data_IF_036345896711
#
_entry.id   IF_036345896711
#
_cell.length_a   1.000
_cell.length_b   1.000
_cell.length_c   1.000
_cell.angle_alpha   90.00
_cell.angle_beta   90.00
_cell.angle_gamma   90.00
#
_symmetry.space_group_name_H-M   'P 1'
#
loop_
_entity.id
_entity.type
_entity.pdbx_description
1 polymer ?
#
# COMPACT_ATOMS: atom_id res chain seq x y z
N UNK A 1 59.26 -59.79 -11.46
CA UNK A 1 58.21 -60.23 -12.61
C UNK A 1 56.97 -59.81 -11.70
N UNK A 2 56.16 -59.24 -13.17
CA UNK A 2 54.94 -58.54 -13.13
C UNK A 2 55.05 -57.15 -12.84
N UNK A 3 54.77 -56.45 -14.13
CA UNK A 3 54.22 -54.98 -14.24
C UNK A 3 52.53 -54.75 -13.61
N UNK A 4 52.58 -53.32 -13.20
CA UNK A 4 51.53 -52.97 -13.70
C UNK A 4 51.88 -51.36 -13.75
N UNK A 5 51.94 -50.74 -15.29
CA UNK A 5 50.55 -49.59 -15.63
C UNK A 5 50.45 -48.71 -15.23
N UNK A 6 50.77 -47.66 -15.83
CA UNK A 6 50.28 -46.14 -14.98
C UNK A 6 48.78 -46.34 -16.02
N UNK A 7 47.78 -45.41 -15.30
CA UNK A 7 46.66 -44.49 -15.85
C UNK A 7 46.33 -43.25 -15.57
N UNK A 8 46.90 -42.27 -16.54
CA UNK A 8 46.29 -41.01 -16.54
C UNK A 8 44.73 -40.75 -15.89
N UNK A 9 44.57 -39.55 -14.70
CA UNK A 9 43.40 -39.24 -14.78
C UNK A 9 43.58 -37.81 -14.87
N UNK A 10 43.37 -37.13 -15.73
CA UNK A 10 43.25 -35.57 -16.11
C UNK A 10 41.97 -34.98 -15.41
N UNK A 11 43.03 -34.13 -14.60
CA UNK A 11 41.79 -33.51 -13.54
C UNK A 11 40.76 -32.27 -14.53
N UNK A 12 40.12 -31.99 -14.68
CA UNK A 12 38.72 -31.64 -15.49
C UNK A 12 38.13 -30.52 -14.36
N UNK A 13 39.27 -28.97 -14.46
CA UNK A 13 38.55 -28.23 -13.79
C UNK A 13 37.31 -27.54 -14.01
N UNK A 14 36.04 -28.03 -13.64
CA UNK A 14 34.54 -27.51 -13.31
C UNK A 14 34.36 -26.35 -12.66
N UNK A 15 34.60 -25.12 -13.86
CA UNK A 15 34.41 -24.23 -13.17
C UNK A 15 32.65 -23.85 -13.50
N UNK A 16 31.94 -24.32 -12.19
CA UNK A 16 30.36 -23.70 -12.30
C UNK A 16 30.20 -22.32 -12.52
N UNK A 17 30.19 -22.57 -13.64
CA UNK A 17 29.85 -21.29 -13.83
C UNK A 17 27.91 -21.01 -12.74
N UNK A 18 28.02 -19.88 -12.22
CA UNK A 18 27.06 -19.89 -11.55
C UNK A 18 26.13 -19.02 -12.17
N UNK A 19 25.10 -19.35 -13.07
CA UNK A 19 24.20 -18.92 -13.65
C UNK A 19 23.28 -17.95 -12.70
N UNK A 20 23.57 -16.74 -12.96
CA UNK A 20 22.47 -15.55 -12.07
C UNK A 20 21.17 -15.92 -12.29
N UNK A 21 20.36 -16.41 -11.95
CA UNK A 21 19.19 -16.30 -12.32
C UNK A 21 18.80 -15.10 -12.39
N UNK A 22 18.47 -14.11 -13.54
CA UNK A 22 17.72 -12.88 -13.85
C UNK A 22 16.45 -12.92 -12.79
N UNK A 23 16.24 -12.21 -11.96
CA UNK A 23 15.82 -11.87 -10.69
C UNK A 23 14.14 -11.42 -11.96
N UNK A 24 12.92 -12.32 -11.95
CA UNK A 24 11.79 -11.74 -12.57
C UNK A 24 12.02 -10.18 -12.17
N UNK A 25 11.18 -9.47 -13.19
CA UNK A 25 10.89 -7.81 -13.41
C UNK A 25 9.81 -7.54 -12.59
N UNK A 26 10.23 -7.16 -11.13
CA UNK A 26 9.19 -6.41 -10.10
C UNK A 26 8.08 -5.57 -10.68
N UNK A 27 7.19 -5.09 -9.91
CA UNK A 27 5.73 -4.33 -11.10
C UNK A 27 5.84 -2.99 -10.94
N UNK A 28 6.65 -2.53 -9.95
CA UNK A 28 7.43 -0.86 -10.10
C UNK A 28 8.94 -0.90 -10.84
N UNK A 29 9.78 -1.66 -11.30
CA UNK A 29 10.98 -1.49 -11.85
C UNK A 29 10.96 -0.20 -12.96
N UNK A 30 10.34 -0.22 -13.71
CA UNK A 30 9.85 0.45 -14.47
C UNK A 30 9.13 2.01 -14.11
N UNK A 31 9.16 2.14 -13.01
CA UNK A 31 8.32 3.15 -12.30
C UNK A 31 9.47 4.84 -12.05
N UNK A 32 9.50 5.50 -12.18
CA UNK A 32 9.97 6.39 -11.25
C UNK A 32 9.99 7.26 -10.24
N UNK A 33 8.38 7.75 -10.27
CA UNK A 33 7.66 8.17 -9.34
C UNK A 33 6.77 6.77 -8.61
N UNK A 34 6.07 6.52 -7.74
CA UNK A 34 5.47 5.30 -7.00
C UNK A 34 4.05 6.43 -5.89
N UNK A 35 3.18 6.26 -5.79
CA UNK A 35 1.81 6.04 -4.97
C UNK A 35 1.69 4.55 -4.40
N UNK A 36 1.54 4.13 -3.35
CA UNK A 36 1.22 3.36 -2.96
C UNK A 36 -0.25 3.63 -2.47
N UNK A 37 -1.44 3.01 -2.78
CA UNK A 37 -2.62 3.78 -2.14
C UNK A 37 -3.07 2.16 -1.53
N UNK A 38 -2.80 2.31 -0.04
CA UNK A 38 -3.74 1.19 0.88
C UNK A 38 -4.56 1.56 1.14
N UNK A 39 -5.60 0.45 0.77
CA UNK A 39 -7.19 0.25 1.30
C UNK A 39 -7.87 1.89 0.22
N UNK A 40 -7.61 1.39 -1.26
CA UNK A 40 -7.52 2.65 -2.20
C UNK A 40 -9.60 2.64 -2.26
N UNK A 41 -10.06 1.79 -1.71
CA UNK A 41 -11.23 1.93 -1.78
C UNK A 41 -11.89 1.88 -3.34
N UNK A 42 -12.52 2.35 -3.66
CA UNK A 42 -13.38 3.04 -5.11
C UNK A 42 -12.18 3.24 -6.42
N UNK A 43 -10.87 3.61 -5.85
CA UNK A 43 -9.75 3.75 -6.11
C UNK A 43 -9.54 5.55 -6.62
N UNK A 44 -9.99 6.22 -6.05
CA UNK A 44 -10.30 7.61 -6.50
C UNK A 44 -8.59 8.30 -6.14
N UNK A 45 -8.20 8.18 -5.39
CA UNK A 45 -6.54 8.60 -4.85
C UNK A 45 -5.92 8.33 -6.22
N UNK A 46 -5.64 7.39 -7.13
CA UNK A 46 -4.48 6.85 -7.74
C UNK A 46 -5.37 7.89 -9.04
N UNK A 47 -6.98 8.63 -9.51
CA UNK A 47 -7.35 9.40 -10.28
C UNK A 47 -7.06 10.69 -10.01
N UNK A 48 -6.73 10.85 -8.48
CA UNK A 48 -6.26 12.63 -7.99
C UNK A 48 -4.98 12.87 -8.88
N UNK A 49 -3.89 11.42 -9.04
CA UNK A 49 -2.34 11.54 -9.37
C UNK A 49 -2.55 11.75 -10.52
N UNK A 50 -3.31 11.12 -11.21
CA UNK A 50 -3.19 10.94 -13.04
C UNK A 50 -4.09 11.86 -13.59
N UNK A 51 -5.68 12.19 -13.46
CA UNK A 51 -6.21 13.08 -13.76
C UNK A 51 -6.43 14.10 -12.69
N UNK A 52 -5.56 15.03 -12.39
CA UNK A 52 -5.96 16.00 -11.40
C UNK A 52 -6.94 17.35 -11.90
N UNK A 53 -7.34 17.46 -13.15
CA UNK A 53 -8.07 18.57 -13.54
C UNK A 53 -8.97 17.84 -13.69
N UNK A 54 -9.67 16.93 -13.73
CA UNK A 54 -11.39 16.11 -13.26
C UNK A 54 -11.52 16.08 -11.94
N UNK A 55 -10.55 16.64 -10.84
CA UNK A 55 -10.80 16.70 -9.59
C UNK A 55 -10.66 18.08 -8.82
N UNK A 56 -11.00 18.88 -9.24
CA UNK A 56 -11.26 20.31 -8.68
C UNK A 56 -11.59 21.02 -7.76
N UNK A 57 -12.44 20.08 -7.03
CA UNK A 57 -13.53 19.58 -5.51
C UNK A 57 -12.69 19.10 -4.66
N UNK A 58 -11.35 18.24 -5.05
CA UNK A 58 -10.66 17.40 -3.89
C UNK A 58 -10.06 18.51 -3.09
N UNK A 59 -10.56 18.59 -2.07
CA UNK A 59 -10.31 19.54 -0.64
C UNK A 59 -8.48 19.16 -0.29
N UNK A 60 -8.10 18.25 -0.39
CA UNK A 60 -6.56 18.02 -0.04
C UNK A 60 -5.70 17.27 -1.11
N UNK A 61 -6.15 16.26 -1.48
CA UNK A 61 -5.30 15.24 -2.14
C UNK A 61 -4.91 15.48 -3.10
N UNK A 62 -5.22 16.45 -4.11
CA UNK A 62 -4.76 16.80 -5.57
C UNK A 62 -3.91 18.20 -5.52
N UNK A 63 -3.95 18.44 -4.37
CA UNK A 63 -3.03 19.65 -3.92
C UNK A 63 -1.86 18.80 -3.60
N UNK A 64 -2.16 17.88 -2.53
CA UNK A 64 -1.03 17.30 -1.71
C UNK A 64 -0.04 16.60 -3.04
N UNK A 65 -0.33 16.44 -4.25
CA UNK A 65 0.00 15.19 -5.26
C UNK A 65 0.79 16.75 -6.31
N UNK A 66 0.17 17.79 -6.45
CA UNK A 66 0.82 18.87 -7.17
C UNK A 66 2.01 19.22 -6.40
N UNK A 67 2.06 19.31 -4.99
CA UNK A 67 2.81 20.23 -3.77
C UNK A 67 3.92 19.16 -3.83
N UNK A 68 3.90 17.54 -3.95
CA UNK A 68 5.21 16.34 -3.81
C UNK A 68 5.96 16.61 -5.08
N UNK A 69 4.58 16.02 -6.63
CA UNK A 69 5.29 15.68 -7.78
C UNK A 69 5.30 16.61 -8.77
N UNK A 70 4.88 17.91 -8.31
CA UNK A 70 4.86 18.88 -9.80
C UNK A 70 3.59 19.56 -10.13
N UNK A 71 2.81 19.82 -10.97
CA UNK A 71 2.21 20.78 -11.53
C UNK A 71 2.53 20.22 -12.96
N UNK A 72 3.55 20.10 -13.46
CA UNK A 72 3.45 19.70 -15.26
C UNK A 72 3.81 18.24 -15.21
N UNK A 73 3.22 17.02 -15.26
CA UNK A 73 3.56 16.06 -14.76
C UNK A 73 3.29 14.99 -16.11
N UNK A 74 3.84 14.37 -16.23
CA UNK A 74 4.09 12.97 -17.52
C UNK A 74 3.20 11.83 -17.09
N UNK A 75 2.46 11.31 -17.11
CA UNK A 75 1.78 10.16 -16.53
C UNK A 75 2.15 8.53 -16.64
N UNK A 76 3.24 8.33 -17.48
CA UNK A 76 4.61 7.82 -17.78
C UNK A 76 5.36 7.53 -17.09
N UNK A 77 5.88 8.57 -16.40
CA UNK A 77 6.60 8.48 -14.90
C UNK A 77 6.20 7.58 -13.91
N UNK A 78 4.93 7.79 -13.52
CA UNK A 78 4.29 7.11 -12.28
C UNK A 78 3.74 5.65 -12.25
N UNK A 79 3.63 4.86 -11.18
CA UNK A 79 3.20 4.02 -11.23
C UNK A 79 2.20 4.50 -10.08
N UNK A 80 0.64 3.34 -10.14
CA UNK A 80 0.01 3.52 -9.20
C UNK A 80 0.02 2.22 -8.60
N UNK A 81 -0.13 1.79 -7.11
CA UNK A 81 -0.14 0.23 -6.52
C UNK A 81 -1.82 0.50 -5.33
N UNK A 82 -2.85 0.08 -5.70
CA UNK A 82 -4.17 -0.60 -5.15
C UNK A 82 -3.69 -1.15 -4.44
N UNK A 83 -3.77 -1.06 -3.44
CA UNK A 83 -3.99 -2.19 -2.14
C UNK A 83 -5.61 -2.85 -2.05
N UNK A 84 -6.57 -3.16 -1.84
CA UNK A 84 -8.20 -3.36 -1.14
C UNK A 84 -8.20 -4.11 -1.47
N UNK A 85 -8.85 -4.59 0.14
CA UNK A 85 -9.05 -5.95 0.70
C UNK A 85 -10.85 -5.93 0.28
N UNK A 86 -11.38 -5.30 0.30
CA UNK A 86 -13.43 -5.66 -0.35
C UNK A 86 -13.17 -5.99 -1.36
N UNK A 87 -13.91 -6.73 -2.13
CA UNK A 87 -14.05 -7.57 -3.28
C UNK A 87 -15.09 -7.13 -4.19
N UNK A 88 -16.03 -6.06 -3.39
CA UNK A 88 -17.22 -5.34 -4.47
C UNK A 88 -16.29 -4.26 -5.10
N UNK A 89 -15.28 -3.27 -4.79
CA UNK A 89 -14.44 -2.83 -5.20
C UNK A 89 -13.22 -3.15 -6.72
N UNK A 90 -13.03 -4.43 -6.29
CA UNK A 90 -12.41 -4.92 -7.57
C UNK A 90 -12.55 -5.08 -8.83
N UNK A 91 -14.12 -5.54 -9.12
CA UNK A 91 -14.13 -5.32 -10.63
C UNK A 91 -14.18 -3.56 -11.15
N UNK A 92 -14.31 -2.94 -10.35
CA UNK A 92 -14.34 -1.26 -10.72
C UNK A 92 -12.64 -0.95 -10.79
N UNK A 93 -12.00 -1.47 -9.75
CA UNK A 93 -10.67 -1.21 -9.64
C UNK A 93 -10.19 -1.77 -11.14
N UNK A 94 -10.23 -3.11 -11.54
CA UNK A 94 -10.16 -3.56 -13.13
C UNK A 94 -10.25 -2.73 -14.28
N UNK A 95 -11.48 -2.37 -13.90
CA UNK A 95 -11.68 -1.46 -15.07
C UNK A 95 -10.87 -0.20 -15.55
N UNK A 96 -10.66 0.60 -13.71
CA UNK A 96 -9.77 1.78 -13.94
C UNK A 96 -8.39 1.53 -14.35
N UNK A 97 -7.96 0.00 -14.09
CA UNK A 97 -6.53 -0.28 -14.24
C UNK A 97 -6.77 -0.65 -15.98
N UNK A 98 -7.42 -1.13 -16.61
CA UNK A 98 -7.98 -1.32 -17.97
C UNK A 98 -7.60 -0.34 -18.98
N UNK A 99 -8.54 1.03 -18.40
CA UNK A 99 -8.66 2.07 -18.95
C UNK A 99 -7.53 2.58 -19.14
N UNK A 100 -6.72 2.86 -17.80
CA UNK A 100 -5.27 3.41 -17.77
C UNK A 100 -4.32 2.28 -18.00
N UNK A 101 -4.59 1.08 -18.96
CA UNK A 101 -3.60 0.25 -19.19
C UNK A 101 -3.41 1.14 -20.85
N UNK A 102 -4.28 0.90 -21.51
CA UNK A 102 -4.79 1.47 -23.23
C UNK A 102 -4.09 2.74 -23.17
N UNK A 103 -3.89 3.35 -22.23
CA UNK A 103 -3.09 5.17 -22.50
C UNK A 103 -1.66 4.43 -21.73
N UNK A 104 -0.79 3.80 -21.37
CA UNK A 104 -0.03 3.16 -21.14
C UNK A 104 0.41 4.00 -19.57
N UNK A 105 -0.60 4.31 -18.69
CA UNK A 105 -0.31 4.65 -17.69
C UNK A 105 -0.22 3.03 -16.63
N UNK A 106 0.88 3.23 -15.48
CA UNK A 106 1.10 1.73 -14.68
C UNK A 106 -0.37 1.87 -13.51
N UNK A 107 -1.33 1.47 -13.39
CA UNK A 107 -2.28 1.50 -12.60
C UNK A 107 -2.20 -0.03 -12.12
N UNK A 108 -1.46 -0.69 -10.99
CA UNK A 108 -1.71 -2.02 -10.93
C UNK A 108 -2.70 -2.31 -9.29
N UNK A 109 -3.72 -3.14 -9.49
CA UNK A 109 -4.48 -3.40 -8.63
C UNK A 109 -4.35 -4.56 -7.99
N UNK A 110 -3.90 -4.76 -6.76
CA UNK A 110 -3.52 -5.73 -5.10
C UNK A 110 -4.82 -5.94 -4.67
N UNK A 111 -5.35 -7.30 -4.80
CA UNK A 111 -6.64 -7.69 -4.30
C UNK A 111 -6.16 -8.27 -2.95
N UNK A 112 -5.73 -7.84 -2.41
CA UNK A 112 -5.57 -7.84 -1.00
C UNK A 112 -5.63 -6.99 0.02
N UNK A 113 -5.26 -7.18 1.56
CA UNK A 113 -5.41 -6.74 2.35
C UNK A 113 -4.00 -6.39 2.99
N UNK A 114 -3.61 -5.70 3.13
CA UNK A 114 -2.32 -5.01 3.95
C UNK A 114 -2.50 -5.27 5.38
N UNK A 115 -1.34 -5.81 6.01
CA UNK A 115 -1.34 -6.71 7.31
C UNK A 115 -0.03 -6.98 7.97
N UNK A 116 -0.10 -6.79 9.55
CA UNK A 116 1.48 -7.92 10.05
C UNK A 116 1.84 -9.34 9.10
N UNK A 117 0.76 -10.08 8.81
CA UNK A 117 1.19 -11.28 8.64
C UNK A 117 0.61 -11.52 7.00
N UNK A 118 1.33 -12.61 6.44
CA UNK A 118 1.29 -12.99 5.23
C UNK A 118 0.00 -14.24 5.49
N UNK A 119 -1.14 -14.57 4.65
CA UNK A 119 -1.82 -15.49 4.94
C UNK A 119 -3.29 -15.30 4.24
N UNK A 120 -4.38 -15.12 5.42
CA UNK A 120 -5.25 -15.06 5.53
C UNK A 120 -6.15 -14.46 6.58
N UNK A 121 -6.97 -13.14 6.46
CA UNK A 121 -7.50 -12.87 7.49
C UNK A 121 -8.99 -12.37 7.69
N UNK A 122 -9.92 -12.60 8.35
CA UNK A 122 -11.70 -12.42 8.01
C UNK A 122 -11.47 -10.76 8.09
N UNK A 123 -12.68 -10.30 7.48
CA UNK A 123 -13.37 -9.06 7.17
C UNK A 123 -14.55 -8.79 7.37
N UNK A 124 -14.72 -8.03 7.71
CA UNK A 124 -16.25 -7.79 7.64
C UNK A 124 -17.12 -6.68 7.16
N UNK A 125 -17.93 -6.67 6.71
CA UNK A 125 -18.60 -4.95 6.81
C UNK A 125 -19.30 -4.49 8.25
N UNK A 126 -19.63 -3.00 7.70
CA UNK A 126 -20.14 -2.12 9.08
C UNK A 126 -21.54 -2.17 8.93
N UNK A 127 -22.27 -2.46 8.03
CA UNK A 127 -23.46 -2.79 7.43
C UNK A 127 -24.46 -1.27 7.26
N UNK A 128 -24.37 -0.49 8.35
CA UNK A 128 -25.72 0.70 8.75
C UNK A 128 -25.63 1.42 7.07
N UNK A 129 -24.72 1.80 6.25
CA UNK A 129 -24.40 3.04 5.50
C UNK A 129 -23.35 2.04 4.33
N UNK A 130 -22.75 1.30 4.23
CA UNK A 130 -22.14 0.37 3.46
C UNK A 130 -22.55 0.95 2.26
N UNK A 131 -23.68 0.28 1.69
CA UNK A 131 -23.70 1.19 0.03
C UNK A 131 -24.51 2.52 -0.07
N UNK A 132 -24.01 3.03 0.84
CA UNK A 132 -24.55 5.01 0.53
C UNK A 132 -22.99 5.12 0.72
N UNK A 133 -21.85 4.51 1.23
CA UNK A 133 -20.90 5.22 1.50
C UNK A 133 -19.66 4.40 0.59
N UNK A 134 -20.01 3.35 -0.44
CA UNK A 134 -19.32 2.51 -1.05
C UNK A 134 -18.68 1.60 0.05
N UNK A 135 -18.67 1.57 1.16
CA UNK A 135 -18.44 0.50 1.79
C UNK A 135 -16.86 0.70 2.23
N UNK A 136 -16.84 1.87 2.49
CA UNK A 136 -15.84 2.60 3.28
C UNK A 136 -15.18 1.48 4.39
N UNK A 137 -15.93 1.29 5.02
CA UNK A 137 -15.43 0.66 6.69
C UNK A 137 -15.14 -0.83 6.31
N UNK A 138 -14.90 -1.45 5.23
CA UNK A 138 -14.88 -3.00 5.19
C UNK A 138 -13.50 -3.31 6.02
N UNK A 139 -13.36 -3.73 7.22
CA UNK A 139 -12.16 -3.92 8.22
C UNK A 139 -12.04 -5.03 8.48
N UNK A 140 -11.10 -5.69 8.75
CA UNK A 140 -10.69 -6.78 9.50
C UNK A 140 -11.28 -6.73 11.38
N UNK A 141 -11.49 -5.34 11.78
CA UNK A 141 -11.73 -5.33 12.94
C UNK A 141 -14.01 -5.08 13.09
N UNK A 142 -14.72 -5.09 13.60
CA UNK A 142 -15.79 -4.78 13.71
C UNK A 142 -15.97 -3.22 14.65
N UNK A 143 -16.84 -2.48 13.90
CA UNK A 143 -17.17 -0.73 14.42
C UNK A 143 -18.45 -1.36 15.50
N UNK A 144 -17.81 -1.02 17.10
CA UNK A 144 -18.16 -1.73 17.84
C UNK A 144 -18.86 -0.67 18.77
N UNK A 145 -19.04 0.53 17.54
CA UNK A 145 -20.03 1.48 18.32
C UNK A 145 -21.57 1.66 17.23
N UNK A 146 -21.13 0.84 16.06
CA UNK A 146 -22.55 0.61 15.53
C UNK A 146 -23.55 -0.48 16.01
N UNK A 147 -23.16 -1.35 17.32
CA UNK A 147 -23.48 -2.66 17.57
C UNK A 147 -24.99 -2.24 17.81
N UNK A 148 -25.88 -1.21 18.26
CA UNK A 148 -27.68 -0.89 18.17
C UNK A 148 -27.90 -0.72 16.96
N UNK A 149 -28.34 -2.24 16.58
CA UNK A 149 -29.28 -2.59 15.59
C UNK A 149 -28.74 -4.21 14.71
N UNK A 150 -29.49 -4.73 15.31
CA UNK A 150 -29.72 -5.98 14.65
C UNK A 150 -29.39 -6.89 12.97
N UNK A 151 -28.16 -5.92 12.70
CA UNK A 151 -28.10 -6.31 11.14
C UNK A 151 -26.51 -6.79 10.97
N UNK A 152 -25.75 -7.50 12.01
CA UNK A 152 -24.57 -7.86 11.63
C UNK A 152 -24.72 -8.95 10.34
N UNK A 153 -24.80 -8.39 9.04
CA UNK A 153 -24.43 -9.32 7.90
C UNK A 153 -23.24 -9.92 8.63
N UNK A 154 -23.19 -10.70 8.93
CA UNK A 154 -22.48 -12.27 8.84
C UNK A 154 -21.71 -12.73 7.91
N UNK A 155 -21.16 -11.72 6.72
CA UNK A 155 -21.00 -11.99 5.40
C UNK A 155 -19.09 -11.81 6.05
N UNK A 156 -18.56 -12.75 6.49
CA UNK A 156 -17.00 -12.89 6.99
C UNK A 156 -16.55 -13.36 5.63
N UNK A 157 -15.61 -12.38 5.36
CA UNK A 157 -14.85 -12.51 4.14
C UNK A 157 -13.46 -12.90 4.47
N UNK A 158 -12.89 -14.17 3.71
CA UNK A 158 -11.32 -14.22 3.86
C UNK A 158 -10.75 -13.90 2.85
N UNK A 159 -9.99 -12.85 3.27
CA UNK A 159 -8.99 -11.90 2.37
C UNK A 159 -7.67 -12.19 2.70
N UNK A 160 -6.85 -12.56 1.30
CA UNK A 160 -5.38 -12.77 1.45
C UNK A 160 -4.77 -11.44 2.05
N UNK A 161 -3.97 -11.62 2.86
CA UNK A 161 -2.73 -10.64 3.63
C UNK A 161 -1.45 -10.56 2.76
N UNK A 162 -1.25 -9.57 2.80
CA UNK A 162 -0.20 -9.25 1.91
C UNK A 162 0.73 -8.43 3.43
N UNK A 163 2.01 -9.18 3.94
CA UNK A 163 2.99 -8.69 4.43
C UNK A 163 3.65 -7.71 3.80
N UNK A 164 4.22 -6.25 4.33
CA UNK A 164 5.28 -5.19 4.11
C UNK A 164 6.29 -5.49 3.47
N UNK A 165 6.12 -6.91 2.73
CA UNK A 165 7.80 -7.51 1.67
C UNK A 165 8.00 -6.28 0.74
N UNK A 166 9.57 -7.21 -0.11
CA UNK A 166 9.53 -6.16 -1.00
C UNK A 166 8.73 -6.40 -2.49
N UNK A 167 7.46 -7.14 -1.97
CA UNK A 167 6.38 -7.23 -3.17
C UNK A 167 5.37 -5.62 -2.92
N UNK A 168 5.46 -5.12 -1.89
CA UNK A 168 4.58 -4.12 -2.36
C UNK A 168 5.00 -3.15 -2.15
N UNK A 169 6.13 -2.88 -1.83
CA UNK A 169 7.17 -1.70 -2.09
C UNK A 169 8.05 -2.01 -3.34
N UNK A 170 8.11 -1.26 -4.13
CA UNK A 170 8.85 -1.86 -5.88
C UNK A 170 9.81 -1.14 -5.53
N UNK A 171 11.31 -1.58 -6.22
CA UNK A 171 12.23 -1.23 -5.80
C UNK A 171 12.09 -0.13 -6.70
N UNK A 172 12.81 0.98 -6.61
CA UNK A 172 13.19 1.98 -7.06
C UNK A 172 14.51 2.06 -8.04
N UNK A 173 14.49 2.16 -9.31
CA UNK A 173 15.60 2.07 -9.71
C UNK A 173 15.90 3.43 -9.89
N UNK A 174 16.17 4.03 -8.73
CA UNK A 174 17.32 5.37 -9.84
C UNK A 174 17.92 5.01 -11.05
N UNK A 175 17.39 5.95 -12.06
CA UNK A 175 17.77 5.95 -12.77
C UNK A 175 18.88 6.28 -12.77
N UNK A 176 20.11 5.38 -13.26
CA UNK A 176 21.88 5.01 -13.09
C UNK A 176 21.59 6.51 -14.53
N UNK A 177 21.73 7.85 -14.59
CA UNK A 177 22.38 9.50 -14.68
C UNK A 177 21.09 9.74 -16.13
N UNK A 178 20.17 9.83 -15.92
CA UNK A 178 19.15 10.73 -16.35
C UNK A 178 18.00 10.69 -15.06
N UNK A 179 18.61 12.34 -14.06
CA UNK A 179 17.32 12.47 -13.15
C UNK A 179 16.46 13.45 -14.34
N UNK A 180 15.22 13.40 -14.32
CA UNK A 180 14.54 13.72 -15.28
C UNK A 180 14.30 15.39 -15.05
N UNK A 181 14.56 15.39 -14.07
CA UNK A 181 14.72 17.16 -13.35
C UNK A 181 15.51 17.46 -12.59
N UNK A 182 16.92 16.61 -11.99
CA UNK A 182 17.80 16.98 -10.69
C UNK A 182 17.09 16.24 -9.50
N UNK A 183 15.89 16.31 -9.26
CA UNK A 183 15.17 15.77 -7.92
C UNK A 183 15.11 14.22 -8.16
N UNK A 184 15.04 13.75 -6.59
CA UNK A 184 15.25 12.40 -6.60
C UNK A 184 14.07 11.89 -6.72
N UNK A 185 13.30 10.69 -7.31
CA UNK A 185 11.90 9.95 -7.40
C UNK A 185 11.29 9.87 -5.85
N UNK A 186 10.25 9.83 -6.08
CA UNK A 186 9.52 9.87 -4.70
C UNK A 186 8.51 8.89 -4.82
N UNK A 187 8.37 7.89 -3.60
CA UNK A 187 7.68 7.13 -3.14
C UNK A 187 6.86 7.88 -1.81
N UNK A 188 5.63 7.93 -2.74
CA UNK A 188 4.51 8.03 -1.38
C UNK A 188 3.39 6.91 -1.33
N UNK A 189 3.06 7.29 -0.40
CA UNK A 189 1.71 6.60 0.35
C UNK A 189 0.21 6.69 1.04
N UNK A 190 -0.70 6.57 0.16
CA UNK A 190 -2.14 6.86 0.88
C UNK A 190 -2.29 5.65 1.96
N UNK A 191 -2.23 5.85 3.45
CA UNK A 191 -2.88 4.71 4.24
C UNK A 191 -4.48 5.04 4.83
N UNK A 192 -5.25 4.33 4.42
CA UNK A 192 -6.70 4.64 5.34
C UNK A 192 -7.00 3.36 4.88
N UNK A 193 -7.00 1.90 6.24
CA UNK A 193 -7.50 0.17 5.93
C UNK A 193 -8.04 0.09 7.51
N UNK A 194 -8.64 1.49 7.80
CA UNK A 194 -10.22 0.94 8.85
C UNK A 194 -9.84 0.59 9.54
N UNK A 195 -8.38 0.85 10.67
CA UNK A 195 -7.99 -0.02 11.98
C UNK A 195 -6.62 -0.70 11.96
N UNK A 196 -6.23 -1.57 10.77
CA UNK A 196 -5.36 -2.05 10.29
C UNK A 196 -3.66 -1.26 10.60
N UNK A 197 -4.14 0.17 10.55
CA UNK A 197 -3.01 1.11 11.14
C UNK A 197 -2.30 0.52 11.64
N UNK A 198 -2.98 0.45 12.91
CA UNK A 198 -2.26 -0.11 14.13
C UNK A 198 -1.35 -1.24 14.64
N UNK A 199 -1.29 -1.87 13.71
CA UNK A 199 -0.42 -3.37 13.54
C UNK A 199 0.38 -3.28 12.07
N UNK A 200 0.17 -2.29 11.04
CA UNK A 200 1.10 -1.92 9.84
C UNK A 200 2.05 -0.81 9.90
N UNK A 201 1.70 0.31 10.46
CA UNK A 201 2.54 1.25 10.75
C UNK A 201 3.63 0.94 11.64
N UNK A 202 3.48 0.06 12.93
CA UNK A 202 5.10 -0.20 13.57
C UNK A 202 5.55 -1.47 13.00
N UNK A 203 4.67 -1.75 12.41
CA UNK A 203 5.60 -2.96 11.27
C UNK A 203 7.04 -2.55 10.47
N UNK A 204 6.00 -1.20 9.93
CA UNK A 204 6.91 -0.22 8.73
C UNK A 204 7.94 0.36 9.64
N UNK A 205 7.67 0.94 10.50
CA UNK A 205 8.84 1.34 11.67
C UNK A 205 9.79 0.10 11.93
N UNK A 206 9.38 -0.71 12.15
CA UNK A 206 10.49 -1.64 12.94
C UNK A 206 11.37 -2.43 11.50
N UNK A 207 10.83 -2.53 10.31
CA UNK A 207 11.65 -3.62 9.79
C UNK A 207 12.50 -1.91 8.72
N UNK A 208 12.37 -0.90 9.14
CA UNK A 208 12.84 0.19 8.65
C UNK A 208 12.05 0.68 7.16
N UNK A 209 11.27 -0.12 6.74
CA UNK A 209 11.17 0.05 5.55
C UNK A 209 10.29 1.48 5.55
N UNK A 210 9.42 2.08 6.47
CA UNK A 210 8.94 3.59 6.37
C UNK A 210 9.59 4.12 5.96
N UNK A 211 11.44 3.89 6.06
CA UNK A 211 12.11 5.37 5.56
C UNK A 211 12.40 5.12 4.27
N UNK A 212 11.75 4.11 3.54
CA UNK A 212 11.78 4.55 2.01
C UNK A 212 10.85 5.58 1.42
N UNK A 213 9.63 5.87 2.20
CA UNK A 213 8.99 6.53 1.49
C UNK A 213 9.39 8.43 2.24
N UNK A 214 8.94 9.14 1.23
CA UNK A 214 8.89 10.48 1.49
C UNK A 214 7.70 11.57 2.27
N UNK A 215 6.75 10.97 1.88
CA UNK A 215 5.77 11.00 2.79
C UNK A 215 4.65 9.76 2.71
N UNK A 216 3.65 10.08 3.78
CA UNK A 216 2.28 9.06 4.08
C UNK A 216 1.55 10.03 4.46
N UNK A 217 0.14 10.03 3.99
CA UNK A 217 -1.10 10.58 4.46
C UNK A 217 -2.18 9.63 4.46
N UNK A 218 -2.90 10.39 5.56
CA UNK A 218 -4.16 9.38 5.43
C UNK A 218 -4.68 9.09 6.96
N UNK A 219 -5.66 8.64 7.42
CA UNK A 219 -5.90 8.98 9.12
C UNK A 219 -5.98 7.76 9.77
N UNK A 220 -6.22 7.57 11.20
CA UNK A 220 -6.29 6.52 12.12
C UNK A 220 -7.84 6.69 12.48
N UNK A 221 -8.37 5.08 12.30
CA UNK A 221 -9.58 4.80 12.76
C UNK A 221 -9.20 4.34 14.20
N UNK A 222 -9.04 5.52 15.20
CA UNK A 222 -9.68 4.92 16.86
C UNK A 222 -10.87 4.28 17.02
N UNK A 223 -11.73 5.30 16.30
CA UNK A 223 -13.71 4.59 17.10
C UNK A 223 -13.78 2.63 16.77
N UNK A 224 -12.53 2.41 16.26
CA UNK A 224 -12.44 0.46 16.45
C UNK A 224 -12.22 -0.24 17.13
N UNK A 225 -11.60 0.95 18.59
CA UNK A 225 -11.75 0.25 19.65
C UNK A 225 -13.34 -0.59 20.06
N UNK A 226 -12.58 -1.43 20.90
CA UNK A 226 -11.47 -2.67 20.92
C UNK A 226 -10.93 -3.32 19.66
N UNK A 227 -9.72 -3.04 19.24
CA UNK A 227 -8.84 -3.95 18.59
C UNK A 227 -7.82 -4.74 19.13
N UNK A 228 -8.34 -6.19 18.31
CA UNK A 228 -7.78 -7.03 18.80
C UNK A 228 -7.51 -8.02 17.88
N UNK A 229 -6.38 -8.11 17.88
CA UNK A 229 -5.16 -8.44 16.58
C UNK A 229 -4.36 -9.70 17.08
N UNK A 230 -3.67 -10.15 16.43
CA UNK A 230 -2.75 -11.49 16.65
C UNK A 230 -2.12 -11.35 17.28
N UNK A 231 -1.59 -12.81 17.87
CA UNK A 231 -0.92 -12.77 19.09
C UNK A 231 0.71 -11.95 18.94
N UNK A 232 1.38 -11.30 19.92
CA UNK A 232 2.30 -10.63 19.72
C UNK A 232 2.23 -8.77 19.93
N UNK A 233 0.84 -8.45 19.71
CA UNK A 233 0.62 -7.27 20.75
C UNK A 233 1.44 -7.00 22.20
N UNK A 234 2.08 -5.60 22.60
CA UNK A 234 2.59 -5.85 23.74
C UNK A 234 1.96 -4.89 24.29
N UNK A 235 1.22 -3.89 23.49
CA UNK A 235 0.19 -2.82 24.04
C UNK A 235 -1.21 -3.31 24.35
N UNK A 236 -1.78 -2.89 24.79
CA UNK A 236 -3.66 -2.62 24.83
C UNK A 236 -3.90 -1.76 24.22
N UNK A 237 -5.29 -2.06 23.09
CA UNK A 237 -5.97 -1.44 21.99
C UNK A 237 -7.31 -1.86 22.72
N UNK A 238 -7.46 -1.28 23.63
CA UNK A 238 -9.04 -1.57 24.17
C UNK A 238 -9.83 -0.77 24.13
N UNK A 239 -9.68 0.48 24.10
CA UNK A 239 -10.20 1.74 24.31
C UNK A 239 -9.70 2.60 23.17
N UNK A 240 -10.79 3.58 22.62
CA UNK A 240 -10.70 4.85 22.01
C UNK A 240 -9.19 5.55 22.67
N UNK A 241 -9.47 5.40 23.62
CA UNK A 241 -8.31 6.52 24.36
C UNK A 241 -6.95 5.57 24.09
N UNK A 242 -6.72 4.51 24.61
CA UNK A 242 -5.53 3.92 23.95
C UNK A 242 -4.64 4.12 22.92
N UNK A 243 -5.87 4.01 21.30
CA UNK A 243 -6.08 3.70 20.26
C UNK A 243 -5.10 5.49 20.13
N UNK A 244 -5.82 6.39 20.55
CA UNK A 244 -5.94 7.49 20.36
C UNK A 244 -4.03 8.01 20.99
N UNK A 245 -3.77 7.43 22.23
CA UNK A 245 -2.35 7.35 22.39
C UNK A 245 -1.19 6.63 22.18
N UNK A 246 -1.69 5.31 21.63
CA UNK A 246 -0.75 4.97 20.85
C UNK A 246 -0.78 5.61 19.43
N UNK A 247 -1.83 5.98 18.45
CA UNK A 247 -1.55 6.97 17.47
C UNK A 247 -0.77 7.91 17.49
N UNK A 248 -1.16 8.80 18.63
CA UNK A 248 -0.31 9.56 18.67
C UNK A 248 1.05 9.61 19.11
N UNK A 249 1.57 8.33 19.54
CA UNK A 249 2.92 7.40 19.79
C UNK A 249 3.68 7.48 18.38
N UNK A 250 3.01 6.45 17.43
CA UNK A 250 3.45 6.39 16.05
C UNK A 250 4.01 7.81 15.71
N UNK A 251 3.09 8.99 15.53
CA UNK A 251 3.43 9.89 14.20
C UNK A 251 4.42 10.60 15.17
N UNK A 252 4.53 10.69 16.54
CA UNK A 252 5.53 11.46 17.46
C UNK A 252 6.99 10.56 16.34
N UNK A 253 6.79 9.18 16.60
CA UNK A 253 8.37 8.45 16.18
C UNK A 253 8.72 8.57 14.60
N UNK A 254 7.52 8.86 14.16
CA UNK A 254 7.68 8.75 12.65
C UNK A 254 8.48 10.43 12.53
N UNK A 255 7.95 11.42 13.04
CA UNK A 255 8.47 13.12 13.27
C UNK A 255 9.75 13.32 13.64
N UNK A 256 9.99 11.93 14.51
CA UNK A 256 10.75 12.70 15.40
C UNK A 256 12.23 11.94 14.88
N UNK A 257 11.87 11.00 13.99
CA UNK A 257 13.16 10.71 12.53
C UNK A 257 13.83 11.61 12.24
N UNK A 258 15.25 11.06 12.68
CA UNK A 258 16.69 11.52 12.17
C UNK A 258 16.67 11.73 11.28
N UNK A 259 16.36 10.28 10.74
CA UNK A 259 17.63 9.75 9.76
C UNK A 259 16.32 9.27 8.44
N UNK A 260 15.29 9.69 9.00
CA UNK A 260 14.45 8.93 7.52
C UNK A 260 13.64 10.87 7.22
N UNK A 261 13.16 10.53 5.93
CA UNK A 261 12.84 12.48 5.34
C UNK A 261 11.31 12.30 5.40
N UNK A 262 10.84 10.78 5.60
CA UNK A 262 9.42 11.01 5.54
C UNK A 262 8.94 11.65 6.55
N UNK A 263 7.47 11.84 5.95
CA UNK A 263 5.72 13.43 6.80
C UNK A 263 5.27 11.99 7.00
N UNK A 264 4.38 12.45 8.16
CA UNK A 264 3.22 11.87 8.31
C UNK A 264 2.43 13.33 7.79
N UNK A 265 1.23 12.72 7.14
CA UNK A 265 0.44 13.82 7.27
C UNK A 265 -1.59 13.21 7.25
N UNK A 266 -1.65 13.88 8.38
CA UNK A 266 -3.51 13.42 8.37
C UNK A 266 -4.34 14.06 7.41
N UNK A 267 -4.62 13.44 6.46
CA UNK A 267 -5.75 14.10 5.72
C UNK A 267 -6.72 12.70 5.22
N UNK A 268 -7.73 13.16 5.34
CA UNK A 268 -9.18 11.98 4.64
C UNK A 268 -9.77 12.48 3.16
N UNK A 269 -9.29 12.20 2.13
CA UNK A 269 -10.13 13.03 1.29
C UNK A 269 -10.79 12.26 0.41
N UNK A 270 -11.96 12.27 0.83
CA UNK A 270 -13.55 11.59 0.50
C UNK A 270 -14.33 13.03 -0.39
N UNK A 271 -14.02 13.84 -1.05
CA UNK A 271 -15.02 14.29 -1.72
C UNK A 271 -15.57 13.69 -3.05
N UNK A 272 -14.86 12.85 -3.94
CA UNK A 272 -15.00 12.04 -4.31
C UNK A 272 -15.56 10.59 -4.04
N UNK A 273 -16.43 10.81 -2.86
CA UNK A 273 -16.72 9.69 -2.42
C UNK A 273 -17.45 8.16 -3.21
N UNK A 274 -18.31 9.03 -4.46
CA UNK A 274 -18.14 7.67 -5.79
C UNK A 274 -17.38 7.78 -7.01
N UNK A 275 -16.64 8.66 -6.90
CA UNK A 275 -15.70 9.33 -8.01
C UNK A 275 -16.52 9.78 -8.95
N UNK A 276 -17.91 9.05 -9.61
CA UNK A 276 -19.04 9.72 -10.63
C UNK A 276 -18.31 10.48 -12.08
N UNK A 277 -16.65 10.13 -12.04
CA UNK A 277 -15.96 10.75 -13.14
C UNK A 277 -15.87 9.56 -14.06
N UNK A 278 -15.94 9.80 -15.63
CA UNK A 278 -16.49 8.82 -16.57
C UNK A 278 -14.18 8.54 -16.80
N UNK A 279 -14.03 7.33 -16.94
CA UNK A 279 -12.81 7.21 -17.32
C UNK A 279 -12.75 7.27 -19.08
N UNK A 280 -11.34 7.54 -19.02
CA UNK A 280 -10.56 8.14 -20.84
C UNK A 280 -11.09 7.30 -21.67
#
# INVERSE_FOLDING_TARGET
NHTAIITSRNAATGVSSSSSRREEPRLGDRCYNILIDVGGNVGVHGRFLFEPEKYPDSFSSVQLFRDEYGIERNNLDYCVFVIEANPQHWKRLDIISDAYSKLGWNYHVIKAAASDINGNMTFYHQGYDDNQNNEWGFSNVHDYQKRNESELFDNNYTINTKYHSKEIVPAIRLRNNNTIAGKPPILGMKMDIEGSEYIVLPDLIHSNTLCQFQFIFGEFHFWFAPIQHSVGHRVSLDTVKELMEYEWAIIKIIESSRNCLIRWITSDDESYLHDGIPLP
#
